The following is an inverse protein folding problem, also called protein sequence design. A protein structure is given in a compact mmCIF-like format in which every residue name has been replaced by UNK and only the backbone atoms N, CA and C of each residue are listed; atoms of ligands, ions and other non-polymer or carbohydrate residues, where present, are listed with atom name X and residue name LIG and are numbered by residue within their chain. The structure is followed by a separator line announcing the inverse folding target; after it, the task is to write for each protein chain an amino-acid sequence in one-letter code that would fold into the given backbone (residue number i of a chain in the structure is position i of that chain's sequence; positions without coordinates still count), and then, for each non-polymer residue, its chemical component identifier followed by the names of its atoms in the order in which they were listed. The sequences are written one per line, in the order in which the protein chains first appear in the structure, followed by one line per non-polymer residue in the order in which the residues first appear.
data_IF_676632852094
#
_entry.id   IF_676632852094
#
_cell.length_a   1.000
_cell.length_b   1.000
_cell.length_c   1.000
_cell.angle_alpha   90.00
_cell.angle_beta   90.00
_cell.angle_gamma   90.00
#
_symmetry.space_group_name_H-M   'P 1'
#
loop_
_entity.id
_entity.type
_entity.pdbx_description
1 polymer ?
#
# COMPACT_ATOMS: atom_id res chain seq x y z
N UNK A 1 2.88 -58.44 32.87
CA UNK A 1 2.75 -56.87 33.36
C UNK A 1 4.76 -56.25 33.15
N UNK A 2 5.52 -57.18 33.38
CA UNK A 2 6.97 -56.77 33.56
C UNK A 2 7.45 -56.15 31.94
N UNK A 3 7.16 -57.30 31.20
CA UNK A 3 7.43 -57.35 29.62
C UNK A 3 6.91 -56.21 28.77
N UNK A 4 5.70 -55.57 29.00
CA UNK A 4 4.76 -54.78 28.58
C UNK A 4 4.68 -53.40 28.93
N UNK A 5 5.60 -53.25 30.10
CA UNK A 5 6.31 -51.67 30.58
C UNK A 5 7.59 -51.36 29.71
N UNK A 6 8.24 -52.78 29.19
CA UNK A 6 9.66 -52.52 29.12
C UNK A 6 9.52 -52.33 27.69
N UNK A 7 8.87 -52.86 26.85
CA UNK A 7 8.38 -52.21 25.30
C UNK A 7 7.81 -50.90 24.94
N UNK A 8 7.10 -50.35 26.11
CA UNK A 8 6.17 -48.80 26.33
C UNK A 8 7.41 -47.96 26.44
N UNK A 9 8.13 -48.57 27.37
CA UNK A 9 9.75 -47.69 27.66
C UNK A 9 10.60 -47.75 26.15
N UNK A 10 10.58 -48.24 25.53
CA UNK A 10 11.19 -48.73 24.21
C UNK A 10 10.87 -47.83 23.17
N UNK A 11 9.56 -47.73 22.86
CA UNK A 11 8.58 -46.99 22.01
C UNK A 11 8.83 -45.72 22.57
N UNK A 12 9.13 -45.27 23.50
CA UNK A 12 8.61 -44.03 23.50
C UNK A 12 9.84 -43.08 23.75
N UNK A 13 11.31 -44.00 23.58
CA UNK A 13 12.65 -43.27 22.59
C UNK A 13 12.93 -43.12 21.58
N UNK A 14 11.80 -43.62 20.88
CA UNK A 14 11.89 -43.60 19.42
C UNK A 14 11.31 -42.50 18.58
N UNK A 15 10.50 -41.48 19.43
CA UNK A 15 10.06 -41.05 19.29
C UNK A 15 10.53 -39.21 19.23
N UNK A 16 11.37 -39.22 19.92
CA UNK A 16 11.96 -37.89 20.46
C UNK A 16 13.19 -37.75 19.06
N UNK A 17 13.62 -37.97 18.43
CA UNK A 17 14.63 -37.85 16.73
C UNK A 17 14.17 -36.76 15.82
N UNK A 18 13.29 -36.21 15.73
CA UNK A 18 12.33 -35.45 14.93
C UNK A 18 12.80 -33.78 15.42
N UNK A 19 13.84 -33.61 15.89
CA UNK A 19 14.12 -32.34 15.74
C UNK A 19 15.57 -32.11 14.75
N UNK A 20 14.37 -31.65 13.54
CA UNK A 20 15.01 -31.60 12.27
C UNK A 20 16.25 -30.42 11.93
N UNK A 21 17.54 -30.93 11.46
CA UNK A 21 18.09 -29.63 11.23
C UNK A 21 18.19 -28.63 10.35
N UNK A 22 18.22 -27.53 10.56
CA UNK A 22 17.63 -26.28 9.81
C UNK A 22 19.04 -26.42 8.35
N UNK A 23 18.62 -26.94 7.27
CA UNK A 23 19.10 -26.97 6.10
C UNK A 23 19.34 -25.56 5.54
N UNK A 24 20.56 -25.52 4.53
CA UNK A 24 21.24 -24.26 4.52
C UNK A 24 20.16 -23.50 3.04
N UNK A 25 19.34 -24.19 2.46
CA UNK A 25 18.45 -24.13 1.41
C UNK A 25 17.81 -23.21 1.96
N UNK A 26 17.35 -23.56 2.89
CA UNK A 26 15.89 -22.80 3.71
C UNK A 26 16.71 -21.24 4.24
N UNK A 27 17.21 -21.44 4.48
CA UNK A 27 18.42 -20.26 5.07
C UNK A 27 18.48 -19.09 3.38
N UNK A 28 18.51 -20.08 2.21
CA UNK A 28 19.12 -19.03 0.79
C UNK A 28 18.00 -19.02 0.41
N UNK A 29 16.48 -19.59 0.43
CA UNK A 29 15.41 -19.39 0.20
C UNK A 29 14.05 -18.33 1.12
N UNK A 30 14.77 -18.02 2.33
CA UNK A 30 14.37 -16.68 3.22
C UNK A 30 15.15 -15.41 2.49
N UNK A 31 16.38 -15.54 2.37
CA UNK A 31 16.94 -14.52 1.51
C UNK A 31 15.97 -13.95 -0.02
N UNK A 32 16.27 -14.87 -1.06
CA UNK A 32 15.84 -14.94 -1.94
C UNK A 32 13.62 -14.34 -1.75
N UNK A 33 13.80 -14.84 -1.05
CA UNK A 33 12.00 -14.36 -0.51
C UNK A 33 11.97 -12.71 -0.04
N UNK A 34 12.96 -12.24 0.17
CA UNK A 34 13.58 -10.89 1.03
C UNK A 34 13.76 -10.25 -0.54
N UNK A 35 14.44 -10.60 -1.48
CA UNK A 35 14.64 -9.84 -2.94
C UNK A 35 13.00 -9.69 -3.69
N UNK A 36 12.35 -10.96 -3.39
CA UNK A 36 11.19 -11.07 -4.45
C UNK A 36 10.20 -10.68 -3.58
N UNK A 37 10.22 -10.34 -2.41
CA UNK A 37 9.02 -9.21 -1.42
C UNK A 37 9.68 -7.81 -2.21
N UNK A 38 11.09 -7.55 -2.56
CA UNK A 38 11.63 -6.22 -2.70
C UNK A 38 10.71 -5.61 -3.92
N UNK A 39 10.96 -6.96 -4.91
CA UNK A 39 10.84 -6.69 -6.54
C UNK A 39 8.84 -6.66 -6.87
N UNK A 40 8.53 -7.24 -5.98
CA UNK A 40 6.65 -6.69 -5.86
C UNK A 40 6.69 -5.50 -4.93
N UNK A 41 7.11 -4.90 -4.21
CA UNK A 41 6.80 -3.44 -3.60
C UNK A 41 7.39 -2.68 -4.70
N UNK A 42 8.29 -2.60 -5.33
CA UNK A 42 8.09 -1.80 -6.68
C UNK A 42 7.28 -1.88 -7.51
N UNK A 43 7.18 -3.03 -8.45
CA UNK A 43 6.28 -3.49 -8.89
C UNK A 43 4.93 -2.82 -8.50
N UNK A 44 4.10 -2.96 -7.55
CA UNK A 44 3.19 -2.39 -6.61
C UNK A 44 2.82 -0.54 -6.85
N UNK A 45 4.04 -0.37 -6.13
CA UNK A 45 4.47 1.51 -6.20
C UNK A 45 4.25 1.90 -7.84
N UNK A 46 4.58 1.29 -8.41
CA UNK A 46 4.63 1.70 -10.04
C UNK A 46 3.15 1.46 -10.55
N UNK A 47 2.52 0.77 -10.12
CA UNK A 47 0.74 0.18 -10.58
C UNK A 47 0.36 1.55 -10.14
N UNK A 48 0.25 1.52 -9.09
CA UNK A 48 -0.42 2.33 -8.39
C UNK A 48 -0.59 3.82 -8.74
N UNK A 49 1.15 4.00 -8.74
CA UNK A 49 1.36 5.77 -9.84
C UNK A 49 0.76 5.91 -10.82
N UNK A 50 0.85 4.69 -12.01
CA UNK A 50 0.38 4.98 -13.25
C UNK A 50 -1.31 4.94 -13.23
N UNK A 51 -1.84 4.30 -12.15
CA UNK A 51 -3.20 4.04 -12.20
C UNK A 51 -3.37 5.97 -11.35
N UNK A 52 -3.17 6.25 -10.98
CA UNK A 52 -3.46 7.45 -10.44
C UNK A 52 -2.98 8.97 -11.60
N UNK A 53 -1.62 8.82 -12.63
CA UNK A 53 -1.06 9.32 -13.52
C UNK A 53 -2.64 8.96 -14.42
N UNK A 54 -3.06 8.27 -14.65
CA UNK A 54 -4.33 7.94 -15.81
C UNK A 54 -5.15 8.62 -15.25
N UNK A 55 -5.77 8.88 -14.16
CA UNK A 55 -6.68 9.12 -13.49
C UNK A 55 -6.97 11.16 -13.14
N UNK A 56 -5.92 11.42 -13.11
CA UNK A 56 -5.17 13.24 -13.41
C UNK A 56 -5.21 13.15 -15.52
N UNK A 57 -4.70 12.32 -16.01
CA UNK A 57 -5.00 12.26 -17.54
C UNK A 57 -6.39 12.59 -18.05
N UNK A 58 -7.41 12.20 -17.16
CA UNK A 58 -8.33 11.51 -17.43
C UNK A 58 -9.30 12.93 -16.96
N UNK A 59 -9.20 13.34 -15.87
CA UNK A 59 -9.51 14.59 -14.73
C UNK A 59 -9.23 15.59 -15.96
N UNK A 60 -7.68 15.46 -16.22
CA UNK A 60 -7.70 17.27 -16.93
C UNK A 60 -8.10 17.19 -18.44
N UNK A 61 -8.23 16.37 -18.71
CA UNK A 61 -8.92 16.21 -20.18
C UNK A 61 -10.15 16.19 -20.37
N UNK A 62 -10.71 16.22 -19.51
CA UNK A 62 -12.56 16.47 -19.35
C UNK A 62 -12.60 17.51 -18.60
N UNK A 63 -11.76 18.75 -18.26
CA UNK A 63 -11.54 19.60 -17.46
C UNK A 63 -11.19 20.79 -18.40
N UNK A 64 -10.15 20.08 -19.81
CA UNK A 64 -10.33 20.87 -20.59
C UNK A 64 -11.21 20.98 -21.62
N UNK A 65 -11.52 19.95 -22.21
CA UNK A 65 -12.34 19.41 -23.09
C UNK A 65 -14.03 19.74 -23.06
N UNK A 66 -14.24 19.61 -21.72
CA UNK A 66 -15.92 20.21 -21.42
C UNK A 66 -16.54 20.64 -21.01
N UNK A 67 -16.05 21.16 -19.78
CA UNK A 67 -16.12 21.79 -18.28
C UNK A 67 -15.40 23.41 -18.33
N UNK A 68 -14.43 23.58 -18.85
CA UNK A 68 -13.77 24.62 -19.15
C UNK A 68 -14.80 25.11 -20.57
N UNK A 69 -14.78 24.98 -21.81
CA UNK A 69 -15.49 25.53 -22.33
C UNK A 69 -16.94 25.64 -22.08
N UNK A 70 -17.46 25.13 -21.75
CA UNK A 70 -18.70 25.26 -21.16
C UNK A 70 -18.81 26.62 -20.21
N UNK A 71 -18.18 26.32 -19.53
CA UNK A 71 -17.88 27.47 -18.42
C UNK A 71 -17.81 28.79 -18.71
N UNK A 72 -16.60 28.56 -19.97
CA UNK A 72 -16.35 29.98 -20.63
C UNK A 72 -17.06 30.47 -21.28
N UNK A 73 -18.05 29.75 -21.93
CA UNK A 73 -19.14 30.13 -22.74
C UNK A 73 -20.69 30.93 -22.00
N UNK A 74 -20.36 30.14 -20.92
CA UNK A 74 -21.77 30.79 -20.10
C UNK A 74 -21.21 32.18 -18.97
N UNK A 75 -19.85 32.14 -18.38
CA UNK A 75 -18.99 33.46 -18.14
C UNK A 75 -18.91 34.71 -19.21
N UNK A 76 -18.80 34.08 -20.20
CA UNK A 76 -18.68 35.25 -21.49
C UNK A 76 -19.95 36.07 -21.74
N UNK A 77 -21.37 35.14 -22.03
CA UNK A 77 -22.79 35.73 -21.91
C UNK A 77 -22.87 36.89 -20.78
N UNK A 78 -22.62 36.23 -18.98
CA UNK A 78 -22.89 36.46 -17.94
C UNK A 78 -22.50 37.77 -17.88
N UNK A 79 -20.79 38.00 -18.09
CA UNK A 79 -20.27 39.50 -17.97
C UNK A 79 -20.10 40.14 -18.90
N UNK A 80 -21.15 40.16 -20.15
CA UNK A 80 -21.26 40.66 -21.60
C UNK A 80 -20.35 41.10 -21.71
N UNK A 81 -19.15 40.51 -22.12
CA UNK A 81 -17.98 40.38 -22.48
C UNK A 81 -17.39 41.05 -24.31
N UNK A 82 -18.75 40.58 -25.11
CA UNK A 82 -18.73 40.73 -26.24
C UNK A 82 -19.13 42.74 -26.41
N UNK A 83 -19.94 42.95 -25.51
CA UNK A 83 -20.60 44.07 -25.38
C UNK A 83 -19.28 44.98 -25.04
N UNK A 84 -18.74 44.71 -23.67
CA UNK A 84 -17.42 45.14 -23.45
C UNK A 84 -16.50 45.09 -24.55
N UNK A 85 -16.29 44.44 -25.47
CA UNK A 85 -15.05 44.32 -26.20
C UNK A 85 -15.28 45.07 -27.18
N UNK A 86 -16.70 46.13 -27.52
CA UNK A 86 -16.73 46.83 -28.42
C UNK A 86 -17.03 48.30 -27.31
N UNK A 87 -16.83 48.11 -26.60
CA UNK A 87 -16.41 49.77 -25.75
C UNK A 87 -15.92 50.61 -26.59
N UNK A 88 -15.81 51.75 -27.32
CA UNK A 88 -14.73 52.59 -27.92
C UNK A 88 -13.64 52.89 -26.85
N UNK A 89 -13.59 53.03 -25.72
CA UNK A 89 -12.44 53.28 -24.47
C UNK A 89 -11.68 52.23 -24.38
N UNK A 90 -10.57 52.26 -24.63
CA UNK A 90 -9.64 51.13 -24.83
C UNK A 90 -9.19 50.82 -23.75
N UNK A 91 -8.99 51.92 -22.70
CA UNK A 91 -8.64 51.57 -21.33
C UNK A 91 -10.09 50.66 -20.54
N UNK A 92 -10.87 51.14 -20.83
CA UNK A 92 -12.47 50.17 -19.99
C UNK A 92 -12.44 49.00 -20.74
N UNK A 93 -11.85 48.67 -21.95
CA UNK A 93 -11.94 47.50 -22.23
C UNK A 93 -10.66 46.71 -21.89
N UNK A 94 -9.44 47.69 -21.79
CA UNK A 94 -7.74 47.11 -20.96
C UNK A 94 -8.18 46.34 -19.74
N UNK A 95 -9.20 47.49 -18.51
CA UNK A 95 -9.53 46.88 -17.34
C UNK A 95 -10.93 46.01 -17.05
N UNK A 96 -11.81 45.47 -18.17
CA UNK A 96 -12.77 45.06 -18.01
C UNK A 96 -12.19 43.65 -18.48
N UNK A 97 -11.70 43.43 -19.39
CA UNK A 97 -10.79 42.05 -20.08
C UNK A 97 -10.49 41.67 -19.18
N UNK A 98 -9.11 42.54 -18.32
CA UNK A 98 -7.85 41.98 -17.65
C UNK A 98 -8.29 41.13 -16.12
N UNK A 99 -9.97 42.15 -15.59
CA UNK A 99 -10.53 41.48 -14.60
C UNK A 99 -11.44 40.49 -14.79
N UNK A 100 -11.99 40.52 -15.89
CA UNK A 100 -12.80 39.02 -16.04
C UNK A 100 -11.70 37.91 -16.53
N UNK A 101 -10.72 38.18 -17.03
CA UNK A 101 -9.51 36.87 -17.14
C UNK A 101 -9.10 36.60 -16.04
N UNK A 102 -8.62 37.72 -14.73
CA UNK A 102 -8.31 37.72 -13.40
C UNK A 102 -9.48 36.15 -12.60
N UNK A 103 -10.28 36.66 -12.94
CA UNK A 103 -11.68 35.87 -11.83
C UNK A 103 -11.87 34.12 -12.90
N UNK A 104 -12.02 35.05 -13.92
CA UNK A 104 -11.76 33.60 -15.04
C UNK A 104 -11.01 31.80 -14.53
N UNK A 105 -9.63 32.94 -14.78
CA UNK A 105 -8.59 31.72 -14.43
C UNK A 105 -8.28 31.36 -13.13
N UNK A 106 -8.75 32.25 -11.74
CA UNK A 106 -8.56 31.79 -10.85
C UNK A 106 -10.27 31.00 -10.30
N UNK A 107 -10.92 31.30 -11.05
CA UNK A 107 -12.37 30.01 -10.66
C UNK A 107 -11.81 28.51 -11.57
N UNK A 108 -11.54 28.97 -12.87
CA UNK A 108 -10.99 27.39 -13.53
C UNK A 108 -9.92 27.12 -12.49
N UNK A 109 -8.43 27.43 -11.78
CA UNK A 109 -7.91 26.95 -11.26
C UNK A 109 -8.07 26.42 -9.80
N UNK A 110 -9.27 27.43 -8.75
CA UNK A 110 -10.38 26.65 -7.76
C UNK A 110 -10.44 25.47 -8.16
N UNK A 111 -11.42 24.80 -9.43
CA UNK A 111 -12.47 24.20 -10.15
C UNK A 111 -11.27 22.83 -10.44
N UNK A 112 -9.67 23.07 -10.97
CA UNK A 112 -8.52 22.24 -10.80
C UNK A 112 -8.39 21.71 -9.73
N UNK A 113 -7.92 22.19 -8.59
CA UNK A 113 -7.68 22.08 -7.16
C UNK A 113 -8.79 21.44 -6.75
N UNK A 114 -10.00 21.46 -7.09
CA UNK A 114 -11.11 20.42 -6.34
C UNK A 114 -11.20 19.14 -7.13
N UNK A 115 -11.03 19.17 -8.04
CA UNK A 115 -10.79 17.68 -8.68
C UNK A 115 -9.34 16.82 -8.06
N UNK A 116 -8.63 17.70 -8.66
CA UNK A 116 -7.01 17.14 -8.51
C UNK A 116 -6.48 16.38 -6.98
N UNK A 117 -6.86 17.28 -5.73
CA UNK A 117 -6.31 17.72 -5.04
C UNK A 117 -6.56 16.16 -4.12
N UNK A 118 -7.93 15.79 -4.19
CA UNK A 118 -8.32 14.37 -4.07
C UNK A 118 -7.53 13.08 -4.57
N UNK A 119 -7.63 12.99 -5.80
CA UNK A 119 -6.80 12.29 -6.50
C UNK A 119 -5.27 11.92 -5.84
N UNK A 120 -4.54 13.22 -5.38
CA UNK A 120 -3.40 13.01 -5.02
C UNK A 120 -3.11 12.82 -3.94
N UNK A 121 -4.09 12.82 -2.69
CA UNK A 121 -4.62 12.78 -1.74
C UNK A 121 -4.76 11.11 -1.42
N UNK A 122 -5.27 10.70 -2.18
CA UNK A 122 -5.74 9.15 -2.15
C UNK A 122 -4.39 8.30 -2.41
N UNK A 123 -4.03 8.85 -3.85
CA UNK A 123 -2.44 8.17 -4.37
C UNK A 123 -1.84 7.85 -2.93
N UNK A 124 -1.33 9.22 -1.88
CA UNK A 124 -0.60 9.39 -1.00
C UNK A 124 -0.71 8.47 -0.11
N UNK A 125 -1.71 8.44 0.75
CA UNK A 125 -2.58 7.39 1.43
C UNK A 125 -2.24 6.15 1.03
N UNK A 126 -2.43 5.29 -0.56
CA UNK A 126 -2.44 4.38 -0.75
C UNK A 126 -0.97 4.23 -0.43
N UNK A 127 -0.18 4.52 -0.65
CA UNK A 127 1.52 4.16 -1.33
C UNK A 127 1.53 4.51 0.30
N UNK A 128 1.48 5.37 1.25
CA UNK A 128 2.20 5.25 2.66
C UNK A 128 1.48 3.55 2.96
N UNK A 129 -0.01 3.49 2.76
CA UNK A 129 -0.06 2.13 3.37
C UNK A 129 0.58 0.94 3.21
N UNK A 130 0.49 1.11 1.70
CA UNK A 130 1.39 -0.32 0.79
C UNK A 130 2.78 -0.51 1.25
N UNK A 131 3.52 1.02 1.08
CA UNK A 131 4.85 0.61 1.83
C UNK A 131 5.15 0.22 3.70
N UNK A 132 4.16 0.67 4.28
CA UNK A 132 4.06 0.26 5.52
C UNK A 132 3.85 -1.53 5.68
N UNK A 133 3.37 -1.36 4.60
CA UNK A 133 2.47 -3.27 4.29
C UNK A 133 4.11 -3.58 4.01
N UNK A 134 4.46 -3.36 3.46
CA UNK A 134 5.93 -4.25 2.70
C UNK A 134 7.07 -3.85 4.01
N UNK A 135 7.07 -3.04 4.44
CA UNK A 135 8.16 -2.59 5.28
C UNK A 135 8.40 -3.84 6.51
N UNK A 136 6.90 -3.99 7.19
CA UNK A 136 6.34 -4.92 8.18
C UNK A 136 6.97 -6.27 7.31
N UNK A 137 6.47 -6.74 6.55
CA UNK A 137 7.19 -7.99 5.97
C UNK A 137 8.29 -8.09 5.42
N UNK A 138 9.17 -7.30 5.44
CA UNK A 138 10.57 -7.42 5.02
C UNK A 138 11.23 -7.42 5.90
N UNK A 139 10.78 -7.12 7.20
CA UNK A 139 11.47 -6.76 8.79
C UNK A 139 10.82 -8.45 9.27
N UNK A 140 9.91 -8.98 8.67
CA UNK A 140 9.67 -10.24 9.48
C UNK A 140 10.22 -10.79 8.70
N UNK A 141 10.72 -11.66 7.25
CA UNK A 141 11.81 -12.23 6.81
C UNK A 141 12.93 -11.69 7.32
N UNK A 142 13.70 -10.50 7.17
CA UNK A 142 14.96 -10.33 8.01
C UNK A 142 15.26 -10.79 9.52
N UNK A 143 14.01 -10.76 10.12
CA UNK A 143 14.20 -11.58 11.38
C UNK A 143 13.78 -13.52 11.16
N UNK A 144 13.38 -13.88 10.48
CA UNK A 144 13.35 -15.34 10.25
C UNK A 144 14.64 -15.81 9.64
N UNK A 145 15.20 -14.91 8.37
CA UNK A 145 16.35 -14.60 8.05
C UNK A 145 17.34 -14.86 9.21
N UNK A 146 17.58 -14.39 10.18
CA UNK A 146 18.40 -14.33 11.26
C UNK A 146 18.09 -15.43 12.29
N UNK A 147 16.82 -15.93 12.11
CA UNK A 147 16.63 -16.86 13.26
C UNK A 147 16.83 -18.16 12.37
N UNK A 148 16.84 -18.73 11.57
CA UNK A 148 17.52 -19.78 10.55
C UNK A 148 19.00 -19.44 10.65
N UNK A 149 19.89 -18.71 10.29
CA UNK A 149 20.95 -18.41 10.29
C UNK A 149 21.57 -18.68 12.10
N UNK A 150 21.07 -18.12 12.90
CA UNK A 150 21.31 -18.33 14.11
C UNK A 150 21.04 -19.74 14.38
N UNK A 151 20.43 -20.35 14.28
CA UNK A 151 20.05 -22.10 14.29
C UNK A 151 20.70 -22.83 13.82
N UNK A 152 21.15 -22.58 12.60
CA UNK A 152 22.12 -23.09 11.95
C UNK A 152 23.07 -23.28 12.35
N UNK A 153 24.09 -21.85 12.87
CA UNK A 153 25.25 -21.60 13.66
C UNK A 153 25.22 -22.50 14.93
N UNK A 154 24.29 -22.69 15.88
CA UNK A 154 23.95 -23.26 16.60
C UNK A 154 24.02 -24.94 16.49
N UNK A 155 23.81 -25.21 15.61
CA UNK A 155 23.92 -26.49 15.08
C UNK A 155 25.14 -27.02 14.15
N UNK A 156 26.07 -26.11 13.63
CA UNK A 156 27.25 -26.24 13.62
C UNK A 156 28.19 -26.08 14.73
N UNK A 157 27.76 -25.13 15.98
CA UNK A 157 28.33 -24.92 17.06
C UNK A 157 27.88 -26.84 17.91
N UNK A 158 26.91 -26.66 17.86
CA UNK A 158 26.43 -28.16 18.58
C UNK A 158 27.15 -29.35 17.92
N UNK A 159 27.26 -29.65 17.05
CA UNK A 159 28.30 -30.36 16.40
C UNK A 159 29.71 -30.33 16.88
N UNK A 160 30.23 -29.28 16.53
CA UNK A 160 31.45 -28.93 18.10
C UNK A 160 31.33 -28.74 19.29
N UNK A 161 30.18 -28.57 20.33
CA UNK A 161 29.72 -27.97 21.65
C UNK A 161 29.38 -29.15 22.30
N UNK A 162 29.50 -30.80 21.61
CA UNK A 162 29.85 -31.71 22.51
C UNK A 162 30.84 -31.57 23.66
N UNK A 163 31.07 -30.24 23.82
CA UNK A 163 32.42 -29.89 24.68
C UNK A 163 31.96 -28.38 25.74
N UNK A 164 31.11 -28.05 25.84
CA UNK A 164 30.84 -26.73 26.63
C UNK A 164 29.27 -26.17 27.15
N UNK A 165 29.03 -25.99 28.28
CA UNK A 165 27.38 -25.65 28.02
C UNK A 165 27.49 -24.20 29.27
N UNK A 166 27.43 -23.08 28.60
CA UNK A 166 26.41 -21.70 29.00
C UNK A 166 25.95 -20.83 28.27
N UNK A 167 24.54 -21.87 27.46
CA UNK A 167 23.77 -21.03 26.45
C UNK A 167 22.23 -20.95 27.16
N UNK A 168 21.95 -21.64 28.39
CA UNK A 168 20.82 -21.08 28.77
C UNK A 168 20.21 -19.55 29.07
N UNK A 169 20.88 -18.74 29.25
CA UNK A 169 21.03 -17.35 29.55
C UNK A 169 20.65 -16.21 28.20
N UNK A 170 21.19 -17.25 27.15
CA UNK A 170 20.63 -15.98 25.47
C UNK A 170 19.05 -16.94 25.16
N UNK A 171 19.20 -17.74 25.44
CA UNK A 171 17.81 -18.88 24.90
C UNK A 171 16.72 -17.71 25.68
N UNK A 172 16.48 -17.28 26.91
CA UNK A 172 15.51 -16.34 27.56
C UNK A 172 15.03 -15.30 27.39
N UNK A 173 16.05 -14.57 27.13
CA UNK A 173 15.60 -13.47 26.34
C UNK A 173 15.50 -13.19 25.07
N UNK A 174 16.14 -14.26 24.08
CA UNK A 174 15.45 -14.20 23.10
C UNK A 174 14.09 -14.58 22.36
N UNK A 175 13.65 -15.88 23.19
CA UNK A 175 12.42 -16.01 23.41
C UNK A 175 11.08 -15.23 23.84
N UNK A 176 11.83 -14.23 23.85
CA UNK A 176 10.57 -12.70 24.88
C UNK A 176 10.38 -11.78 23.65
N UNK A 177 11.41 -12.25 23.18
CA UNK A 177 11.54 -11.08 21.70
C UNK A 177 11.09 -11.80 20.12
N UNK A 178 11.21 -12.78 20.17
CA UNK A 178 10.36 -13.73 19.09
C UNK A 178 8.94 -13.74 19.17
N UNK A 179 8.02 -13.84 20.68
CA UNK A 179 6.98 -13.90 21.26
C UNK A 179 6.55 -12.17 20.64
N UNK A 180 6.82 -11.16 20.76
CA UNK A 180 6.57 -10.05 20.79
C UNK A 180 6.74 -9.78 19.52
N UNK A 181 7.54 -10.32 18.67
CA UNK A 181 7.83 -10.12 16.79
C UNK A 181 6.00 -10.89 16.24
N UNK A 182 6.35 -12.68 16.77
CA UNK A 182 4.82 -12.91 16.04
C UNK A 182 3.54 -12.01 16.10
N UNK A 183 3.23 -11.58 17.05
CA UNK A 183 2.18 -11.28 17.68
C UNK A 183 2.03 -9.55 16.10
N UNK A 184 3.23 -8.99 16.27
CA UNK A 184 3.71 -8.07 14.68
C UNK A 184 3.21 -8.84 13.40
N UNK A 185 4.13 -9.60 13.11
CA UNK A 185 3.54 -10.11 11.82
C UNK A 185 2.29 -10.78 11.84
N UNK A 186 1.66 -11.38 12.66
CA UNK A 186 0.26 -11.81 12.69
C UNK A 186 -0.74 -10.19 12.24
N UNK A 187 -0.68 -9.78 12.95
CA UNK A 187 -1.36 -8.17 12.44
C UNK A 187 -1.29 -7.38 11.48
N UNK A 188 0.14 -7.63 10.99
CA UNK A 188 0.90 -7.49 9.61
C UNK A 188 -0.08 -7.18 8.40
N UNK A 189 -0.18 -8.96 8.51
CA UNK A 189 -0.50 -9.80 7.53
C UNK A 189 -2.42 -9.89 7.70
N UNK A 190 -3.06 -9.25 8.62
CA UNK A 190 -4.36 -9.08 9.01
C UNK A 190 -4.66 -7.93 8.41
N UNK A 191 -3.58 -6.83 8.43
CA UNK A 191 -3.84 -5.90 8.15
C UNK A 191 -4.05 -5.72 6.21
N UNK A 192 -2.83 -6.40 5.80
CA UNK A 192 -2.60 -6.32 4.56
C UNK A 192 -4.27 -7.06 3.62
N UNK A 193 -4.91 -8.57 4.06
CA UNK A 193 -5.81 -9.29 4.05
C UNK A 193 -7.40 -7.90 3.87
N UNK A 194 -7.45 -7.44 5.07
CA UNK A 194 -7.89 -6.14 5.25
C UNK A 194 -8.01 -5.13 3.65
N UNK A 195 -6.59 -4.91 3.45
CA UNK A 195 -6.32 -3.88 2.58
C UNK A 195 -6.85 -4.51 0.95
N UNK A 196 -6.97 -5.30 0.89
CA UNK A 196 -7.20 -6.81 -0.26
C UNK A 196 -8.78 -6.56 -0.34
N UNK A 197 -9.21 -7.11 0.45
CA UNK A 197 -11.27 -6.88 0.74
C UNK A 197 -11.57 -5.34 0.60
N UNK A 198 -10.89 -4.50 0.86
CA UNK A 198 -11.74 -3.33 1.14
C UNK A 198 -11.05 -2.48 -0.53
N UNK A 199 -10.47 -3.16 -1.62
CA UNK A 199 -10.24 -2.77 -3.19
C UNK A 199 -11.45 -2.69 -3.42
N UNK A 200 -12.45 -4.03 -3.76
CA UNK A 200 -13.96 -4.07 -4.30
C UNK A 200 -14.62 -3.27 -3.69
N UNK A 201 -14.79 -3.04 -2.25
CA UNK A 201 -15.50 -2.11 -1.04
C UNK A 201 -15.38 -0.74 -2.48
N UNK A 202 -13.85 0.07 -2.61
CA UNK A 202 -14.29 1.19 -3.08
C UNK A 202 -14.39 1.10 -4.95
N UNK A 203 -14.23 0.16 -5.55
CA UNK A 203 -15.08 -0.16 -6.42
C UNK A 203 -16.50 -0.29 -6.69
N UNK A 204 -17.40 -0.71 -5.86
CA UNK A 204 -18.82 -0.72 -5.78
C UNK A 204 -19.32 0.54 -4.98
N UNK A 205 -18.42 1.16 -4.52
CA UNK A 205 -18.92 2.70 -3.79
C UNK A 205 -18.85 3.76 -4.86
N UNK A 206 -17.59 3.78 -6.00
CA UNK A 206 -18.10 4.35 -6.94
C UNK A 206 -18.76 4.13 -8.16
N UNK A 207 -19.15 2.54 -8.30
CA UNK A 207 -20.67 1.89 -9.18
C UNK A 207 -21.33 3.00 -8.41
N UNK A 208 -21.78 2.90 -7.22
CA UNK A 208 -22.66 2.91 -6.48
C UNK A 208 -23.03 4.53 -6.56
N UNK A 209 -21.97 5.38 -6.43
CA UNK A 209 -22.06 6.97 -6.92
C UNK A 209 -22.46 7.55 -8.13
N UNK A 210 -21.85 6.37 -9.33
CA UNK A 210 -22.00 6.73 -10.63
C UNK A 210 -23.40 5.92 -11.29
N UNK A 211 -23.80 5.03 -10.28
CA UNK A 211 -25.21 4.73 -10.86
C UNK A 211 -26.30 4.98 -10.69
N UNK A 212 -26.69 6.13 -9.81
CA UNK A 212 -27.67 7.06 -9.40
C UNK A 212 -27.92 7.96 -9.98
N UNK A 213 -27.29 8.16 -11.08
CA UNK A 213 -28.41 9.56 -12.14
C UNK A 213 -28.76 9.19 -13.35
N UNK A 214 -29.59 7.81 -13.13
CA UNK A 214 -29.99 7.48 -14.22
C UNK A 214 -31.15 6.72 -13.71
N UNK A 215 -32.19 6.91 -13.15
CA UNK A 215 -33.85 6.76 -12.93
C UNK A 215 -34.08 7.51 -11.71
N UNK A 216 -35.05 8.70 -12.59
CA UNK A 216 -36.08 9.31 -11.72
C UNK A 216 -36.05 10.04 -12.70
N UNK A 217 -36.84 9.96 -13.92
CA UNK A 217 -38.17 10.23 -14.64
C UNK A 217 -38.90 9.50 -15.63
N UNK A 218 -39.60 8.67 -15.14
CA UNK A 218 -41.06 8.11 -15.89
C UNK A 218 -42.35 8.18 -14.59
N UNK A 219 -43.04 9.45 -14.58
CA UNK A 219 -44.10 9.35 -13.75
C UNK A 219 -44.68 10.90 -14.03
#
# INVERSE_FOLDING_TARGET
MRRVAMICCLAATMSMAGCSTVPKEVVELSYTTGQDLQAVHTSYQALIRNHFDNLRLQTNSYLDNKWIPAFLSGAIKEGDLVGLAKNPDPVEVYNGVSAWVELTVEKIEQQRKLFIDPINSDEKELLASVDDSFAKLMWANTTVTAHLNSLRKVQEVQDQALKSLEIKNFRDKFMKQLAATSERASSAIKDVEKLQNKVPELERKKDKLLGKKGDDNDQ
#
